data_IF_155215807714
#
_entry.id   IF_155215807714
#
_cell.length_a   1.000
_cell.length_b   1.000
_cell.length_c   1.000
_cell.angle_alpha   90.00
_cell.angle_beta   90.00
_cell.angle_gamma   90.00
#
_symmetry.space_group_name_H-M   'P 1'
#
loop_
_entity.id
_entity.type
_entity.pdbx_description
1 polymer ?
#
# COMPACT_ATOMS: atom_id res chain seq x y z
N UNK A 1 3.54 7.13 -5.23
CA UNK A 1 3.82 6.22 -3.93
C UNK A 1 4.70 6.48 -2.78
N UNK A 2 5.47 7.13 -2.80
CA UNK A 2 6.00 7.11 -0.78
C UNK A 2 5.12 8.05 -0.58
N UNK A 3 4.55 9.08 -0.75
CA UNK A 3 3.20 9.80 -0.30
C UNK A 3 2.18 9.16 0.14
N UNK A 4 1.52 8.50 -0.70
CA UNK A 4 0.65 7.30 -0.49
C UNK A 4 0.98 6.67 0.84
N UNK A 5 1.67 5.33 0.77
CA UNK A 5 2.25 4.37 1.81
C UNK A 5 2.78 5.72 2.83
N UNK A 6 3.09 6.59 3.05
CA UNK A 6 3.39 7.76 4.54
C UNK A 6 1.98 8.10 5.26
N UNK A 7 1.02 8.13 4.52
CA UNK A 7 -0.09 8.27 4.65
C UNK A 7 -1.04 7.60 5.33
N UNK A 8 -0.49 6.28 4.54
CA UNK A 8 -1.42 5.11 5.46
C UNK A 8 -0.63 4.83 6.43
N UNK A 9 0.94 4.84 6.78
CA UNK A 9 1.40 4.76 7.84
C UNK A 9 1.09 5.64 8.92
N UNK A 10 0.79 7.04 8.50
CA UNK A 10 0.79 7.99 9.77
C UNK A 10 -1.24 7.48 10.10
N UNK A 11 -1.47 6.61 9.21
CA UNK A 11 -2.99 6.70 9.87
C UNK A 11 -3.24 5.33 10.88
N UNK A 12 -1.94 4.44 10.93
CA UNK A 12 -2.33 3.16 11.69
C UNK A 12 -1.64 3.65 13.38
N UNK A 13 -2.68 3.22 13.87
CA UNK A 13 -2.63 2.91 15.56
C UNK A 13 -2.48 1.21 15.52
N UNK A 14 -1.03 1.30 15.75
CA UNK A 14 -0.96 -0.28 16.59
C UNK A 14 -1.55 -0.74 17.67
N UNK A 15 -2.19 -1.94 17.79
CA UNK A 15 -2.45 -2.56 18.47
C UNK A 15 -1.31 -3.33 19.43
N UNK A 16 -1.90 -3.61 20.73
CA UNK A 16 -0.83 -4.89 20.91
C UNK A 16 -0.06 -5.51 21.00
N UNK A 17 1.25 -6.58 20.88
CA UNK A 17 1.53 -6.95 19.89
C UNK A 17 1.49 -7.25 18.56
N UNK A 18 1.29 -5.58 17.70
CA UNK A 18 1.73 -5.66 16.47
C UNK A 18 2.74 -5.11 16.40
N UNK A 19 3.68 -5.61 15.23
CA UNK A 19 4.84 -4.82 14.57
C UNK A 19 4.48 -4.53 13.44
N UNK A 20 5.03 -3.52 12.84
CA UNK A 20 4.78 -2.57 12.06
C UNK A 20 6.70 -2.84 10.86
N UNK A 21 6.34 -2.93 9.61
CA UNK A 21 7.32 -2.89 8.73
C UNK A 21 7.43 -1.79 7.82
N UNK A 22 7.82 -1.03 7.35
CA UNK A 22 8.01 -0.35 6.37
C UNK A 22 9.54 -0.46 5.55
N UNK A 23 9.01 -0.90 3.98
CA UNK A 23 10.29 -1.24 3.39
C UNK A 23 11.74 -1.97 3.85
N UNK A 24 11.09 -3.05 4.94
CA UNK A 24 12.12 -3.91 5.20
C UNK A 24 11.35 -5.63 4.57
N UNK A 25 13.14 -6.20 4.85
CA UNK A 25 12.99 -7.32 4.50
C UNK A 25 11.94 -7.93 5.33
N UNK A 26 11.64 -9.19 5.22
CA UNK A 26 10.54 -10.55 5.74
C UNK A 26 11.31 -11.09 6.73
N UNK A 27 11.04 -10.95 8.38
CA UNK A 27 12.27 -11.48 8.78
C UNK A 27 11.85 -13.09 8.62
N UNK A 28 13.29 -14.25 8.62
CA UNK A 28 13.01 -15.43 8.07
C UNK A 28 12.87 -15.73 6.64
N UNK A 29 12.90 -15.08 5.62
CA UNK A 29 12.92 -15.37 4.33
C UNK A 29 14.12 -14.24 3.77
N UNK A 30 14.84 -15.16 2.85
CA UNK A 30 16.22 -14.71 1.88
C UNK A 30 15.88 -14.32 0.49
N UNK A 31 14.58 -14.21 0.31
CA UNK A 31 14.42 -13.38 -1.05
C UNK A 31 14.01 -12.29 -1.51
N UNK A 32 15.27 -11.19 -0.73
CA UNK A 32 15.55 -10.31 -0.55
C UNK A 32 14.29 -9.02 -0.44
N UNK A 33 12.78 -9.45 -0.48
CA UNK A 33 11.76 -8.84 -0.66
C UNK A 33 11.04 -7.84 -0.07
N UNK A 34 10.85 -6.52 -0.09
CA UNK A 34 10.55 -5.89 0.19
C UNK A 34 9.09 -5.52 0.15
N UNK A 35 7.71 -5.85 0.81
CA UNK A 35 6.67 -4.96 0.84
C UNK A 35 6.47 -3.52 1.53
N UNK A 36 5.77 -2.89 1.06
CA UNK A 36 6.07 -1.65 1.27
C UNK A 36 5.39 -1.21 2.83
N UNK A 37 4.26 -2.45 3.09
CA UNK A 37 3.71 -2.45 4.52
C UNK A 37 3.49 -3.86 4.74
N UNK A 38 4.63 -4.43 5.43
CA UNK A 38 3.90 -5.65 6.37
C UNK A 38 3.70 -5.31 8.19
N UNK A 39 2.28 -5.85 8.17
CA UNK A 39 1.52 -5.59 9.91
C UNK A 39 1.64 -7.07 10.22
N UNK A 40 2.18 -7.70 11.58
CA UNK A 40 2.49 -8.74 12.07
C UNK A 40 1.78 -8.89 13.35
N UNK A 41 0.48 -9.44 13.61
CA UNK A 41 0.06 -9.03 15.23
C UNK A 41 0.51 -10.50 15.92
N UNK A 42 1.33 -10.60 16.57
CA UNK A 42 1.46 -11.68 17.55
C UNK A 42 0.47 -12.59 18.54
N UNK A 43 -0.50 -11.41 18.82
CA UNK A 43 -1.70 -12.28 19.48
C UNK A 43 -2.68 -12.83 18.98
N UNK A 44 -3.50 -12.07 17.81
CA UNK A 44 -4.17 -12.52 17.01
C UNK A 44 -4.16 -13.30 16.08
N UNK A 45 -2.76 -13.83 15.91
CA UNK A 45 -2.18 -14.38 14.78
C UNK A 45 -2.57 -14.43 13.55
N UNK A 46 -2.58 -12.86 13.29
CA UNK A 46 -2.85 -12.33 11.80
C UNK A 46 -1.56 -11.64 11.05
N UNK A 47 -1.54 -11.34 9.84
CA UNK A 47 -0.69 -10.83 9.09
C UNK A 47 -0.89 -10.37 7.67
N UNK A 48 -0.39 -8.99 7.42
CA UNK A 48 -1.42 -8.22 6.47
C UNK A 48 0.19 -7.68 6.21
N UNK A 49 0.22 -8.25 4.24
CA UNK A 49 1.25 -7.72 3.81
C UNK A 49 0.30 -6.73 2.59
N UNK A 50 0.73 -5.44 2.07
CA UNK A 50 -0.15 -4.67 1.46
C UNK A 50 1.06 -3.87 1.13
N UNK A 51 0.92 -3.66 -0.16
CA UNK A 51 1.52 -2.48 -1.42
C UNK A 51 1.07 -2.21 -1.84
N UNK A 52 2.00 -0.69 -1.74
CA UNK A 52 1.11 0.24 -2.91
C UNK A 52 1.38 0.25 -4.29
N UNK A 53 0.55 0.65 -4.94
CA UNK A 53 0.81 1.25 -6.39
C UNK A 53 -0.12 2.28 -6.72
N UNK A 54 0.81 2.82 -7.78
CA UNK A 54 0.05 3.97 -8.44
C UNK A 54 0.24 3.83 -9.92
N UNK A 55 -0.81 3.14 -10.39
CA UNK A 55 -0.85 2.62 -12.11
C UNK A 55 -1.24 3.97 -13.06
N UNK A 56 -1.28 3.63 -14.09
CA UNK A 56 -2.04 5.02 -15.16
C UNK A 56 -3.04 4.31 -15.26
N UNK A 57 -4.03 4.88 -15.18
CA UNK A 57 -5.54 4.72 -14.72
C UNK A 57 -6.16 4.41 -16.05
N UNK A 58 -5.86 3.34 -16.61
CA UNK A 58 -6.76 2.80 -18.04
C UNK A 58 -7.95 2.23 -18.00
N UNK A 59 -8.80 2.53 -16.97
CA UNK A 59 -10.26 1.91 -16.54
C UNK A 59 -9.43 1.14 -15.42
N UNK A 60 -11.03 0.30 -14.82
CA UNK A 60 -10.84 -0.25 -13.68
C UNK A 60 -9.67 -1.17 -13.69
N UNK A 61 -9.46 -1.97 -14.76
CA UNK A 61 -9.08 -3.52 -15.63
C UNK A 61 -7.35 -3.10 -15.05
N UNK A 62 -7.17 -1.82 -15.18
CA UNK A 62 -5.26 -1.12 -14.50
C UNK A 62 -5.00 -1.69 -12.97
N UNK A 63 -6.23 -1.13 -12.65
CA UNK A 63 -6.48 -1.39 -10.74
C UNK A 63 -6.16 -2.58 -10.75
N UNK A 64 -7.00 -3.79 -11.09
CA UNK A 64 -7.13 -5.66 -10.48
C UNK A 64 -5.72 -5.90 -11.50
N UNK A 65 -5.02 -5.55 -12.27
CA UNK A 65 -3.94 -6.00 -12.91
C UNK A 65 -2.88 -5.74 -12.38
N UNK A 66 -3.24 -4.47 -11.65
CA UNK A 66 -1.79 -3.58 -10.66
C UNK A 66 -2.21 -4.65 -8.89
N UNK A 67 -3.53 -4.64 -9.09
CA UNK A 67 -3.31 -5.62 -7.69
C UNK A 67 -3.10 -7.16 -7.55
N UNK A 68 -3.65 -7.68 -8.75
CA UNK A 68 -3.17 -9.03 -9.12
C UNK A 68 -2.03 -9.29 -8.95
N UNK A 69 -0.86 -8.69 -9.93
CA UNK A 69 0.46 -8.35 -10.06
C UNK A 69 1.02 -8.54 -8.61
N UNK A 70 0.75 -7.51 -7.47
CA UNK A 70 1.44 -8.01 -6.27
C UNK A 70 0.34 -9.04 -5.61
N UNK A 71 -0.52 -9.39 -5.67
CA UNK A 71 -0.71 -10.85 -4.52
C UNK A 71 0.20 -11.55 -5.21
N UNK A 72 0.65 -11.86 -6.61
CA UNK A 72 1.09 -13.10 -7.05
C UNK A 72 2.51 -12.84 -6.52
N UNK A 73 3.25 -11.65 -6.89
CA UNK A 73 4.33 -11.43 -6.03
C UNK A 73 4.66 -11.75 -4.69
N UNK A 74 3.85 -11.26 -3.77
CA UNK A 74 3.99 -11.19 -2.59
C UNK A 74 3.25 -12.69 -1.79
N UNK A 75 2.76 -14.12 -2.71
CA UNK A 75 2.31 -14.99 -2.46
C UNK A 75 2.99 -15.87 -1.71
N UNK A 76 4.02 -15.87 -1.43
CA UNK A 76 4.81 -16.99 -1.10
C UNK A 76 5.38 -16.26 0.48
N UNK A 77 5.28 -14.85 0.74
CA UNK A 77 5.46 -14.40 1.89
C UNK A 77 4.10 -15.25 2.57
N UNK A 78 3.44 -15.01 2.50
CA UNK A 78 1.96 -14.96 2.63
C UNK A 78 1.96 -16.37 3.26
N UNK A 79 2.63 -17.18 2.09
CA UNK A 79 2.60 -18.85 2.83
C UNK A 79 3.68 -19.14 3.93
N UNK A 80 4.96 -18.25 4.29
CA UNK A 80 5.77 -18.61 4.66
C UNK A 80 4.54 -17.58 6.57
N UNK A 81 4.15 -17.23 6.45
CA UNK A 81 3.30 -16.48 7.56
C UNK A 81 2.00 -17.55 7.99
N UNK A 82 1.46 -18.11 7.06
CA UNK A 82 0.20 -19.01 6.79
C UNK A 82 0.98 -20.42 7.61
N UNK A 83 1.73 -21.15 7.60
CA UNK A 83 2.77 -21.76 8.00
C UNK A 83 3.06 -21.93 9.63
N UNK A 84 3.14 -20.84 9.99
CA UNK A 84 2.82 -20.38 11.38
C UNK A 84 1.77 -20.27 12.06
N UNK A 85 0.82 -20.70 11.47
CA UNK A 85 -0.87 -21.02 11.48
C UNK A 85 -1.30 -18.90 11.86
N UNK A 86 -0.51 -17.98 10.95
CA UNK A 86 -1.65 -16.78 10.81
C UNK A 86 -2.30 -16.78 10.29
N UNK A 87 -3.54 -16.19 10.02
CA UNK A 87 -4.29 -16.04 8.93
C UNK A 87 -3.74 -14.35 8.37
N UNK A 88 -3.51 -14.26 7.22
CA UNK A 88 -3.20 -13.62 6.05
C UNK A 88 -3.53 -13.44 5.00
N UNK A 89 -3.37 -12.06 4.87
CA UNK A 89 -3.72 -10.84 3.91
C UNK A 89 -2.89 -10.55 2.96
N UNK A 90 -3.18 -10.72 1.98
CA UNK A 90 -2.14 -10.12 0.85
C UNK A 90 -2.99 -8.94 -0.40
N UNK A 91 -2.52 -7.90 -0.16
CA UNK A 91 -3.24 -7.07 -1.04
C UNK A 91 -2.42 -5.93 -1.72
N UNK A 92 -2.68 -5.42 -2.67
CA UNK A 92 -2.04 -4.07 -3.14
C UNK A 92 -3.52 -2.50 -2.60
N UNK A 93 -2.78 -1.53 -2.06
CA UNK A 93 -3.54 0.04 -2.12
C UNK A 93 -3.27 0.70 -2.96
N UNK A 94 -4.21 1.12 -4.05
CA UNK A 94 -4.11 1.86 -5.13
C UNK A 94 -4.96 3.08 -5.43
N UNK A 95 -3.81 3.95 -5.82
CA UNK A 95 -4.34 5.47 -6.25
C UNK A 95 -3.79 5.72 -7.46
N UNK A 96 -4.24 5.83 -8.66
CA UNK A 96 -3.75 5.61 -9.46
C UNK A 96 -3.47 7.12 -9.99
N UNK A 97 -2.52 7.39 -10.70
CA UNK A 97 -1.74 8.30 -11.44
C UNK A 97 -2.65 9.57 -11.42
N UNK A 98 -3.51 9.70 -12.15
CA UNK A 98 -4.69 10.58 -12.48
C UNK A 98 -5.72 10.95 -11.49
N UNK A 99 -5.37 10.43 -10.32
CA UNK A 99 -5.89 10.63 -8.62
C UNK A 99 -7.64 9.39 -8.53
N UNK A 100 -7.23 8.75 -9.23
CA UNK A 100 -8.57 7.36 -9.31
C UNK A 100 -8.14 6.88 -7.76
N UNK A 101 -9.34 6.31 -7.10
CA UNK A 101 -9.15 5.24 -5.73
C UNK A 101 -10.00 4.19 -6.28
N UNK A 102 -9.22 3.05 -5.90
CA UNK A 102 -9.77 1.67 -6.30
C UNK A 102 -10.79 1.45 -5.46
N UNK A 103 -11.81 1.49 -5.43
CA UNK A 103 -13.08 1.33 -4.04
C UNK A 103 -12.56 -0.36 -3.43
N UNK A 104 -11.59 -1.01 -4.07
CA UNK A 104 -10.85 -1.98 -3.14
C UNK A 104 -10.10 -2.01 -1.76
N UNK A 105 -9.93 -0.73 -1.84
CA UNK A 105 -8.86 -0.02 -0.84
C UNK A 105 -9.38 0.00 0.38
N UNK A 106 -10.97 0.29 0.51
CA UNK A 106 -12.21 0.01 1.45
C UNK A 106 -11.78 -1.10 2.11
N UNK A 107 -11.39 -2.72 1.82
CA UNK A 107 -11.47 -3.68 2.80
C UNK A 107 -10.18 -3.45 3.06
N UNK A 108 -9.11 -2.93 2.86
CA UNK A 108 -7.33 -2.25 3.60
C UNK A 108 -7.48 -1.65 4.66
N UNK A 109 -8.42 -0.97 4.44
CA UNK A 109 -8.70 0.58 5.59
C UNK A 109 -9.54 -0.35 5.93
N UNK A 110 -10.29 -0.79 6.27
CA UNK A 110 -10.77 -1.89 7.04
C UNK A 110 -10.27 -3.12 8.31
N UNK A 111 -9.67 -3.45 7.50
CA UNK A 111 -8.35 -4.88 7.87
C UNK A 111 -7.66 -4.27 8.75
N UNK A 112 -7.23 -2.85 8.56
CA UNK A 112 -6.21 -2.13 8.95
C UNK A 112 -6.51 -1.27 10.43
N UNK A 113 -8.40 -1.23 10.32
CA UNK A 113 -9.09 -0.61 12.03
C UNK A 113 -8.79 0.93 11.63
N UNK A 114 -8.25 1.35 10.65
CA UNK A 114 -8.36 2.78 10.56
C UNK A 114 -9.15 3.62 10.58
N UNK A 115 -9.27 4.75 11.42
CA UNK A 115 -10.33 5.46 11.73
C UNK A 115 -10.88 6.59 10.78
N UNK A 116 -12.48 5.92 10.57
CA UNK A 116 -13.39 6.35 9.18
C UNK A 116 -13.50 7.79 9.29
N UNK A 117 -13.25 8.74 10.20
CA UNK A 117 -12.85 10.05 9.87
C UNK A 117 -11.66 10.80 9.13
N UNK A 118 -11.09 9.94 9.69
CA UNK A 118 -9.39 10.18 8.99
C UNK A 118 -9.02 9.60 7.28
N UNK A 119 -10.16 8.56 7.17
CA UNK A 119 -9.98 8.16 5.89
C UNK A 119 -10.69 9.05 4.69
N UNK A 120 -11.73 9.72 5.37
CA UNK A 120 -12.18 9.75 4.17
C UNK A 120 -11.29 11.90 3.88
N UNK A 121 -10.53 12.29 4.82
CA UNK A 121 -9.77 13.19 4.62
C UNK A 121 -8.47 12.78 3.38
N UNK A 122 -7.97 11.63 4.75
CA UNK A 122 -6.38 10.86 3.95
C UNK A 122 -7.07 10.88 2.05
N UNK A 123 -8.26 10.11 1.62
CA UNK A 123 -8.30 9.75 0.59
C UNK A 123 -7.95 10.67 -0.39
N UNK A 124 -8.68 12.14 -0.02
CA UNK A 124 -8.46 12.86 -0.75
C UNK A 124 -7.30 13.81 -0.57
N UNK A 125 -6.55 13.54 0.37
CA UNK A 125 -5.06 14.26 0.08
C UNK A 125 -4.18 13.26 -0.43
N UNK A 126 -4.70 11.93 -0.34
CA UNK A 126 -3.81 11.14 -0.89
C UNK A 126 -3.97 10.89 -2.84
N UNK A 127 -4.91 11.34 -3.25
CA UNK A 127 -5.14 11.79 -4.55
C UNK A 127 -4.65 12.69 -5.01
N UNK A 128 -4.84 14.15 -3.91
CA UNK A 128 -4.62 15.01 -4.77
C UNK A 128 -2.65 15.58 -4.67
N UNK A 129 -2.08 14.65 -3.95
CA UNK A 129 -0.44 14.04 -3.50
C UNK A 129 -0.18 13.59 -5.10
N UNK A 130 -0.93 12.28 -5.58
CA UNK A 130 -0.58 11.48 -6.43
C UNK A 130 -0.73 12.90 -7.64
N UNK A 131 -1.79 13.30 -8.02
CA UNK A 131 -2.11 14.43 -9.48
C UNK A 131 -1.23 15.31 -9.16
N UNK A 132 -0.77 15.91 -7.90
CA UNK A 132 0.50 16.77 -7.95
C UNK A 132 1.93 16.38 -7.96
N UNK A 133 1.73 14.81 -7.90
CA UNK A 133 3.79 14.17 -8.37
C UNK A 133 3.29 13.98 -9.75
N UNK A 134 2.14 13.86 -10.37
CA UNK A 134 2.10 13.00 -11.86
C UNK A 134 2.40 14.68 -13.13
N UNK A 135 1.61 15.25 -12.49
CA UNK A 135 1.78 16.83 -12.94
C UNK A 135 3.29 17.70 -12.65
N UNK A 136 4.14 17.53 -11.98
CA UNK A 136 5.82 17.71 -11.50
C UNK A 136 6.35 17.06 -12.94
N UNK A 137 5.84 15.41 -12.61
CA UNK A 137 6.75 14.61 -13.29
C UNK A 137 6.76 14.98 -14.93
N UNK A 138 5.28 15.85 -15.08
CA UNK A 138 5.10 15.72 -16.48
C UNK A 138 5.90 16.89 -17.02
N UNK A 139 5.92 18.17 -15.60
CA UNK A 139 6.36 19.57 -15.70
C UNK A 139 7.53 19.66 -16.37
N UNK A 140 8.28 18.49 -15.23
CA UNK A 140 9.92 18.41 -15.57
C UNK A 140 9.92 17.46 -16.82
N UNK A 141 9.34 16.54 -17.61
CA UNK A 141 9.83 15.72 -18.63
C UNK A 141 9.97 16.71 -19.65
N UNK A 142 8.72 17.47 -19.85
CA UNK A 142 8.25 18.89 -21.13
C UNK A 142 9.99 19.92 -20.97
N UNK A 143 9.96 20.61 -19.58
CA UNK A 143 10.86 21.61 -19.37
C UNK A 143 12.20 21.00 -19.20
N UNK A 144 12.63 20.11 -18.86
CA UNK A 144 14.00 20.02 -18.31
C UNK A 144 14.57 20.32 -17.14
N UNK A 145 13.53 21.02 -15.96
CA UNK A 145 13.29 21.32 -15.12
C UNK A 145 12.90 21.06 -13.73
N UNK A 146 14.14 20.03 -12.63
CA UNK A 146 13.42 20.10 -11.55
C UNK A 146 11.86 20.66 -10.76
N UNK A 147 11.22 19.94 -10.68
CA UNK A 147 9.72 20.40 -10.19
C UNK A 147 9.85 20.09 -8.84
N UNK A 148 10.53 18.98 -7.85
CA UNK A 148 10.18 18.25 -6.71
C UNK A 148 11.59 17.51 -6.18
N UNK A 149 11.67 18.28 -5.11
CA UNK A 149 12.81 17.99 -3.81
C UNK A 149 12.47 16.68 -3.27
#
# INVERSE_FOLDING_TARGET
HNAVLDRLVKALVPHEGTTVRVNQCVPGMDDGLRPDLLIVNGMEKSAAIIDVATPFENRYAAFEAARNEKRSKYGHIADHYRRQGYDVCVDAFIVGALGGWDPANERIISLLKLGQHYCRLMRRLMCTDVIRWSRDIYVEHLTGQRQHE
#
